data_IF_024955367143
#
_entry.id   IF_024955367143
#
_cell.length_a   1.000
_cell.length_b   1.000
_cell.length_c   1.000
_cell.angle_alpha   90.00
_cell.angle_beta   90.00
_cell.angle_gamma   90.00
#
_symmetry.space_group_name_H-M   'P 1'
#
loop_
_entity.id
_entity.type
_entity.pdbx_description
1 polymer ?
#
# COMPACT_ATOMS: atom_id res chain seq x y z
N UNK A 1 4.00 -4.26 9.90
CA UNK A 1 4.04 -3.78 11.24
C UNK A 1 5.97 -3.52 11.03
N UNK A 2 6.04 -2.12 11.47
CA UNK A 2 7.58 -1.71 11.72
C UNK A 2 8.28 -2.94 12.37
N UNK A 3 9.89 -3.07 12.39
CA UNK A 3 10.33 -3.86 13.00
C UNK A 3 10.49 -4.06 14.32
N UNK A 4 10.43 -2.62 15.09
CA UNK A 4 10.40 -2.49 16.45
C UNK A 4 8.90 -2.00 16.99
N UNK A 5 8.00 -2.65 15.93
CA UNK A 5 6.45 -2.27 16.68
C UNK A 5 5.99 -1.11 16.54
N UNK A 6 6.82 -0.22 16.22
CA UNK A 6 5.59 1.20 16.06
C UNK A 6 5.03 1.43 14.81
N UNK A 7 4.01 1.89 14.75
CA UNK A 7 3.10 2.23 13.58
C UNK A 7 3.63 3.84 12.73
N UNK A 8 3.83 3.32 11.51
CA UNK A 8 4.33 4.50 10.28
C UNK A 8 3.43 4.49 9.47
N UNK A 9 2.89 5.85 9.58
CA UNK A 9 2.32 6.19 7.90
C UNK A 9 2.93 6.98 7.37
N UNK A 10 2.96 7.08 5.91
CA UNK A 10 3.76 7.70 4.72
C UNK A 10 2.64 8.30 3.85
N UNK A 11 2.68 9.18 3.18
CA UNK A 11 2.63 8.97 1.70
C UNK A 11 3.83 8.63 0.41
N UNK A 12 4.01 8.12 -0.43
CA UNK A 12 5.11 8.18 -1.34
C UNK A 12 4.62 8.56 -2.72
N UNK A 13 5.16 9.63 -3.52
CA UNK A 13 4.93 9.53 -4.78
C UNK A 13 6.13 8.65 -5.61
N UNK A 14 5.33 7.80 -6.34
CA UNK A 14 5.92 6.62 -7.29
C UNK A 14 7.18 5.85 -6.41
N UNK A 15 7.03 5.02 -5.94
CA UNK A 15 7.87 4.34 -5.43
C UNK A 15 8.68 3.08 -6.07
N UNK A 16 9.69 3.21 -6.16
CA UNK A 16 10.29 1.79 -7.24
C UNK A 16 9.97 0.79 -6.16
N UNK A 17 9.64 -0.44 -7.01
CA UNK A 17 9.50 -1.81 -6.76
C UNK A 17 10.06 -2.25 -5.69
N UNK A 18 11.07 -2.26 -5.38
CA UNK A 18 11.57 -2.54 -4.33
C UNK A 18 11.22 -1.93 -3.07
N UNK A 19 11.37 -0.64 -3.22
CA UNK A 19 10.84 0.61 -1.87
C UNK A 19 8.82 -0.71 -1.48
N UNK A 20 8.21 -0.62 -2.74
CA UNK A 20 6.88 -1.11 -2.58
C UNK A 20 6.54 -2.33 -2.25
N UNK A 21 7.81 -3.62 -2.14
CA UNK A 21 7.77 -5.07 -1.58
C UNK A 21 7.84 -4.61 -0.06
N UNK A 22 8.34 -3.67 0.83
CA UNK A 22 8.33 -3.47 1.96
C UNK A 22 7.33 -3.02 2.96
N UNK A 23 6.21 -2.49 1.56
CA UNK A 23 4.71 -1.95 2.74
C UNK A 23 4.19 -3.47 3.53
N UNK A 24 3.46 -2.91 4.59
CA UNK A 24 2.74 -4.00 5.25
C UNK A 24 1.60 -3.60 4.57
N UNK A 25 0.70 -2.50 4.34
CA UNK A 25 -0.41 -2.08 4.23
C UNK A 25 0.18 -0.74 3.44
N UNK A 26 -1.10 -1.18 1.84
CA UNK A 26 -1.14 0.05 1.20
C UNK A 26 -2.59 0.42 1.18
N UNK A 27 -3.12 1.83 1.02
CA UNK A 27 -3.89 3.13 0.58
C UNK A 27 -4.15 3.37 0.07
N UNK A 28 -4.61 3.17 -1.22
CA UNK A 28 -4.87 4.35 -2.67
C UNK A 28 -6.18 5.14 -2.86
N UNK A 29 -5.57 6.29 -3.63
CA UNK A 29 -6.61 7.54 -3.24
C UNK A 29 -6.44 7.58 -4.91
N UNK A 30 -7.59 8.02 -4.96
CA UNK A 30 -7.89 8.74 -6.72
C UNK A 30 -8.70 9.64 -6.22
N UNK A 31 -8.65 10.39 -6.88
CA UNK A 31 -9.55 12.01 -7.08
C UNK A 31 -10.40 11.95 -5.55
N UNK A 32 -9.40 12.15 -4.95
CA UNK A 32 -10.23 11.76 -3.40
C UNK A 32 -10.94 11.18 -3.01
N UNK A 33 -10.88 9.61 -3.49
CA UNK A 33 -11.85 8.23 -3.12
C UNK A 33 -10.92 7.65 -2.49
N UNK A 34 -11.32 6.27 -2.14
CA UNK A 34 -10.44 5.39 -1.60
C UNK A 34 -10.64 4.32 -2.66
N UNK A 35 -9.37 4.01 -3.39
CA UNK A 35 -9.46 2.84 -4.32
C UNK A 35 -9.05 1.48 -4.05
N UNK A 36 -8.39 0.99 -2.49
CA UNK A 36 -7.76 0.26 -2.19
C UNK A 36 -7.44 0.74 -0.51
N UNK A 37 -7.70 -0.15 -0.01
CA UNK A 37 -7.17 -0.25 1.84
C UNK A 37 -7.07 -1.66 1.63
N UNK A 38 -5.73 -2.47 2.35
CA UNK A 38 -5.42 -3.46 2.61
C UNK A 38 -3.96 -3.72 2.88
N UNK A 39 -3.87 -5.39 2.99
CA UNK A 39 -2.37 -6.12 2.90
C UNK A 39 -1.44 -5.39 1.17
N UNK A 40 -0.57 -4.82 1.64
CA UNK A 40 0.19 -4.59 0.18
C UNK A 40 0.37 -5.65 -0.71
N UNK A 41 0.69 -6.84 0.09
CA UNK A 41 0.65 -7.86 -0.81
C UNK A 41 -0.85 -8.40 -1.52
N UNK A 42 -1.94 -8.30 -1.23
CA UNK A 42 -3.33 -8.37 -1.74
C UNK A 42 -3.46 -7.36 -3.24
N UNK A 43 -2.78 -6.37 -3.10
CA UNK A 43 -3.26 -5.57 -3.89
C UNK A 43 -3.55 -5.80 -5.58
N UNK A 44 -2.43 -6.79 -6.07
CA UNK A 44 -2.57 -7.09 -7.74
C UNK A 44 -3.72 -8.16 -7.71
N UNK A 45 -3.86 -9.19 -6.46
CA UNK A 45 -4.99 -10.05 -7.02
C UNK A 45 -6.62 -9.16 -6.43
N UNK A 46 -6.42 -8.08 -6.13
CA UNK A 46 -7.94 -7.18 -5.76
C UNK A 46 -8.64 -6.65 -7.09
N UNK A 47 -7.13 -5.91 -7.54
CA UNK A 47 -7.35 -5.12 -9.29
C UNK A 47 -7.12 -6.38 -10.33
N UNK A 48 -6.98 -7.51 -9.95
CA UNK A 48 -6.86 -8.23 -11.33
C UNK A 48 -8.65 -9.11 -11.13
N UNK A 49 -9.35 -9.21 -9.77
CA UNK A 49 -10.70 -9.55 -9.85
C UNK A 49 -11.85 -8.59 -10.25
N UNK A 50 -11.16 -7.32 -10.35
CA UNK A 50 -12.32 -5.84 -10.33
C UNK A 50 -12.21 -6.07 -12.26
#
# INVERSE_FOLDING_TARGET
ISKQGRVIIFTIHQPSYSIFQLFDSLTLLASGRLMYHGPAKKTLEYFESA
#
